data_IF_602466046351
#
_entry.id   IF_602466046351
#
_cell.length_a   1.000
_cell.length_b   1.000
_cell.length_c   1.000
_cell.angle_alpha   90.00
_cell.angle_beta   90.00
_cell.angle_gamma   90.00
#
_symmetry.space_group_name_H-M   'P 1'
#
loop_
_entity.id
_entity.type
_entity.pdbx_description
1 polymer ?
#
# COMPACT_ATOMS: atom_id res chain seq x y z
N UNK A 1 -2.73 33.33 -18.10
CA UNK A 1 -3.54 33.30 -19.32
C UNK A 1 -2.77 32.57 -20.61
N UNK A 2 -2.90 32.21 -21.29
CA UNK A 2 -2.56 31.67 -22.92
C UNK A 2 -3.45 31.29 -23.46
N UNK A 3 -3.02 31.81 -24.75
CA UNK A 3 -4.21 31.92 -25.78
C UNK A 3 -4.93 32.41 -25.62
N UNK A 4 -5.37 33.51 -24.85
CA UNK A 4 -7.12 33.97 -24.80
C UNK A 4 -7.47 33.32 -23.66
N UNK A 5 -7.14 32.48 -23.26
CA UNK A 5 -7.91 32.20 -21.78
C UNK A 5 -7.45 31.72 -20.25
N UNK A 6 -7.82 31.26 -19.49
CA UNK A 6 -6.87 31.40 -18.50
C UNK A 6 -6.57 29.94 -18.58
N UNK A 7 -5.43 29.33 -17.67
CA UNK A 7 -4.65 28.43 -17.78
C UNK A 7 -5.47 27.11 -17.67
N UNK A 8 -6.08 27.39 -16.33
CA UNK A 8 -7.30 26.31 -15.89
C UNK A 8 -7.95 25.75 -16.70
N UNK A 9 -8.38 26.39 -17.39
CA UNK A 9 -9.50 25.93 -18.95
C UNK A 9 -8.84 24.73 -19.52
N UNK A 10 -7.59 24.43 -19.67
CA UNK A 10 -7.12 23.45 -20.57
C UNK A 10 -6.84 21.81 -19.73
N UNK A 11 -7.67 20.66 -20.57
CA UNK A 11 -7.74 19.49 -20.21
C UNK A 11 -6.63 19.48 -19.70
N UNK A 12 -5.14 19.63 -20.25
CA UNK A 12 -4.00 19.08 -20.02
C UNK A 12 -3.54 20.17 -18.45
N UNK A 13 -3.69 20.80 -18.50
CA UNK A 13 -3.95 21.65 -16.77
C UNK A 13 -4.98 20.74 -15.91
N UNK A 14 -5.75 20.93 -16.25
CA UNK A 14 -6.87 19.98 -15.34
C UNK A 14 -6.70 18.76 -14.68
N UNK A 15 -6.24 18.11 -15.81
CA UNK A 15 -5.80 16.47 -15.18
C UNK A 15 -5.01 16.55 -14.50
N UNK A 16 -3.60 17.30 -14.64
CA UNK A 16 -2.72 17.78 -13.36
C UNK A 16 -3.22 18.31 -12.20
N UNK A 17 -4.09 19.20 -12.32
CA UNK A 17 -4.60 19.68 -10.78
C UNK A 17 -5.85 18.48 -10.11
N UNK A 18 -6.31 17.51 -10.96
CA UNK A 18 -7.03 16.87 -10.38
C UNK A 18 -6.20 15.60 -9.61
N UNK A 19 -4.98 15.43 -10.48
CA UNK A 19 -4.18 14.38 -9.69
C UNK A 19 -3.30 14.97 -8.26
N UNK A 20 -2.84 16.38 -8.34
CA UNK A 20 -2.74 16.91 -7.47
C UNK A 20 -4.06 17.14 -6.14
N UNK A 21 -5.36 17.22 -6.72
CA UNK A 21 -5.95 17.42 -5.36
C UNK A 21 -6.74 15.93 -4.97
N UNK A 22 -6.34 14.70 -5.85
CA UNK A 22 -6.45 13.72 -5.13
C UNK A 22 -5.75 12.95 -4.42
N UNK A 23 -4.29 13.29 -4.96
CA UNK A 23 -3.09 12.88 -4.32
C UNK A 23 -3.34 13.40 -2.18
N UNK A 24 -3.51 15.04 -2.29
CA UNK A 24 -4.04 15.73 -1.55
C UNK A 24 -5.21 15.17 -0.26
N UNK A 25 -5.90 14.45 -1.09
CA UNK A 25 -7.40 14.21 -0.01
C UNK A 25 -6.25 12.56 0.16
N UNK A 26 -5.87 11.72 -0.73
CA UNK A 26 -5.45 10.25 -0.10
C UNK A 26 -4.34 10.61 1.10
N UNK A 27 -3.56 11.34 0.81
CA UNK A 27 -2.27 11.75 2.30
C UNK A 27 -3.45 12.15 3.45
N UNK A 28 -4.47 13.00 3.46
CA UNK A 28 -4.78 12.95 4.63
C UNK A 28 -5.91 12.48 5.20
N UNK A 29 -6.76 11.53 4.20
CA UNK A 29 -7.16 10.51 4.56
C UNK A 29 -6.15 9.21 5.01
N UNK A 30 -5.21 9.07 5.02
CA UNK A 30 -4.32 8.07 5.06
C UNK A 30 -3.21 8.55 6.51
N UNK A 31 -3.13 10.20 6.69
CA UNK A 31 -2.72 10.31 8.07
C UNK A 31 -3.70 10.54 8.78
N UNK A 32 -4.95 10.55 8.84
CA UNK A 32 -6.15 10.41 9.44
C UNK A 32 -5.96 9.05 10.17
N UNK A 33 -6.67 8.44 9.18
CA UNK A 33 -6.60 6.85 9.75
C UNK A 33 -4.97 6.75 10.63
N UNK A 34 -4.14 6.87 10.37
CA UNK A 34 -2.74 6.41 10.39
C UNK A 34 -3.11 7.17 12.21
N UNK A 35 -3.54 8.59 12.08
CA UNK A 35 -3.39 9.58 13.80
C UNK A 35 -4.36 8.56 14.86
N UNK A 36 -5.42 8.41 14.02
CA UNK A 36 -6.62 7.60 14.91
C UNK A 36 -5.81 5.81 15.63
N UNK A 37 -5.26 5.54 14.61
CA UNK A 37 -4.70 4.33 15.16
C UNK A 37 -3.56 4.41 15.76
N UNK A 38 -2.86 5.19 16.44
CA UNK A 38 -1.80 6.14 17.62
C UNK A 38 -2.83 6.35 18.51
N UNK A 39 -3.61 7.08 18.74
CA UNK A 39 -4.64 7.34 19.67
C UNK A 39 -5.19 6.41 20.30
N UNK A 40 -5.49 5.33 19.84
CA UNK A 40 -6.22 4.09 20.12
C UNK A 40 -4.80 3.22 20.87
N UNK A 41 -3.78 3.49 20.62
CA UNK A 41 -2.48 2.99 21.37
C UNK A 41 -1.99 1.93 20.74
N UNK A 42 -2.40 1.54 19.62
CA UNK A 42 -1.73 0.88 18.29
C UNK A 42 -0.60 1.03 17.82
N UNK A 43 0.53 -0.44 18.00
CA UNK A 43 1.69 -0.13 17.33
C UNK A 43 1.60 -0.84 15.99
N UNK A 44 1.31 0.26 15.03
CA UNK A 44 0.88 0.63 13.35
C UNK A 44 2.15 0.29 12.91
N UNK A 45 3.66 -0.28 12.79
CA UNK A 45 5.01 -0.31 12.09
C UNK A 45 4.85 -0.36 10.72
N UNK A 46 3.70 -1.40 10.33
CA UNK A 46 3.53 -1.94 8.81
C UNK A 46 2.80 -0.62 8.20
N UNK A 47 1.67 -0.23 8.76
CA UNK A 47 1.16 0.84 8.03
C UNK A 47 1.77 2.30 7.93
N UNK A 48 2.55 2.31 9.21
CA UNK A 48 3.05 3.46 8.97
C UNK A 48 4.32 3.13 7.72
N UNK A 49 4.85 2.03 7.85
CA UNK A 49 6.16 2.10 6.69
C UNK A 49 4.70 2.09 5.24
N UNK A 50 4.13 2.02 4.97
CA UNK A 50 3.39 1.46 4.46
C UNK A 50 3.14 3.62 3.66
N UNK A 51 2.72 4.16 4.88
CA UNK A 51 2.17 5.68 4.77
C UNK A 51 3.17 6.18 3.91
N UNK A 52 4.71 6.15 5.12
CA UNK A 52 6.09 7.12 4.41
C UNK A 52 6.24 6.28 2.91
N UNK A 53 5.98 5.52 2.76
CA UNK A 53 6.56 5.07 1.28
C UNK A 53 5.33 5.58 0.05
N UNK A 54 4.11 5.58 0.29
CA UNK A 54 3.58 5.81 -0.28
C UNK A 54 3.18 7.45 -0.58
N UNK A 55 3.46 8.28 0.52
CA UNK A 55 3.16 9.55 0.67
C UNK A 55 4.25 10.38 0.10
N UNK A 56 6.02 9.54 0.14
CA UNK A 56 6.70 10.07 -0.15
C UNK A 56 7.47 10.13 -1.88
N UNK A 57 5.97 8.89 -2.50
CA UNK A 57 6.31 8.86 -3.77
C UNK A 57 5.18 9.77 -4.44
N UNK A 58 3.85 9.95 -3.92
CA UNK A 58 2.92 10.63 -4.15
C UNK A 58 3.23 12.01 -4.22
N UNK A 59 4.15 12.46 -2.75
CA UNK A 59 4.87 13.88 -2.66
C UNK A 59 5.92 14.25 -4.17
N UNK A 60 6.93 13.12 -4.52
CA UNK A 60 7.45 13.57 -6.11
C UNK A 60 6.46 13.85 -7.26
N UNK A 61 5.55 12.94 -7.05
CA UNK A 61 4.19 12.85 -8.63
C UNK A 61 3.41 14.17 -8.38
N UNK A 62 3.11 14.80 -7.06
CA UNK A 62 2.59 15.98 -6.82
C UNK A 62 3.22 17.34 -7.22
N UNK A 63 4.90 17.26 -6.60
CA UNK A 63 5.46 17.71 -7.16
C UNK A 63 5.84 18.33 -8.50
N UNK A 64 5.88 17.46 -9.45
CA UNK A 64 6.36 17.16 -10.68
C UNK A 64 4.79 17.57 -11.27
N UNK A 65 3.74 17.56 -11.36
CA UNK A 65 2.68 17.74 -11.45
C UNK A 65 2.71 19.46 -10.99
N UNK A 66 3.09 19.98 -9.98
CA UNK A 66 2.72 21.37 -10.13
C UNK A 66 3.75 21.90 -10.72
N UNK A 67 4.86 21.21 -11.22
CA UNK A 67 6.19 22.02 -11.83
C UNK A 67 5.53 22.31 -13.26
N UNK A 68 4.89 21.19 -13.80
CA UNK A 68 4.80 20.87 -15.29
C UNK A 68 3.18 22.28 -15.49
N UNK A 69 2.40 22.08 -14.41
CA UNK A 69 1.65 23.55 -14.71
C UNK A 69 2.40 24.77 -15.00
N UNK A 70 3.39 24.73 -13.83
CA UNK A 70 3.62 26.25 -13.73
C UNK A 70 4.75 26.32 -14.93
N UNK A 71 5.49 25.51 -15.37
CA UNK A 71 6.67 25.39 -16.44
C UNK A 71 7.54 25.99 -16.43
N UNK A 72 8.33 26.97 -17.18
CA UNK A 72 9.70 27.64 -17.25
C UNK A 72 9.77 28.28 -16.00
N UNK A 73 8.75 28.71 -15.31
CA UNK A 73 8.96 29.20 -13.72
C UNK A 73 9.41 28.46 -12.83
N UNK A 74 8.98 27.07 -12.70
CA UNK A 74 9.33 25.83 -11.89
C UNK A 74 10.68 25.73 -12.18
N UNK A 75 11.10 26.46 -13.44
CA UNK A 75 12.89 25.26 -13.97
C UNK A 75 13.63 26.14 -13.28
N UNK A 76 13.36 27.46 -13.16
CA UNK A 76 14.52 28.71 -12.80
C UNK A 76 14.72 28.77 -11.85
N UNK A 77 15.84 28.72 -11.39
CA UNK A 77 16.51 28.98 -9.66
C UNK A 77 16.53 30.38 -9.72
N UNK A 78 15.55 30.86 -8.36
CA UNK A 78 15.38 31.92 -8.01
C UNK A 78 14.19 32.33 -6.78
N UNK A 79 13.92 33.34 -6.68
CA UNK A 79 13.18 33.75 -5.20
C UNK A 79 11.26 33.50 -5.98
N UNK A 80 11.30 33.58 -7.38
CA UNK A 80 9.93 33.11 -7.76
C UNK A 80 9.98 31.58 -7.93
N UNK A 81 10.09 31.10 -7.76
CA UNK A 81 10.68 29.70 -7.41
C UNK A 81 10.76 28.82 -6.32
N UNK A 82 8.80 28.68 -5.56
CA UNK A 82 8.90 28.31 -4.76
C UNK A 82 9.09 27.00 -4.91
N UNK A 83 8.84 26.06 -5.79
CA UNK A 83 9.06 24.76 -5.99
C UNK A 83 10.33 24.19 -6.12
N UNK A 84 11.25 24.74 -6.12
CA UNK A 84 12.86 24.25 -6.76
C UNK A 84 13.09 23.68 -5.41
N UNK A 85 13.22 24.37 -4.33
CA UNK A 85 13.67 23.77 -2.37
C UNK A 85 13.05 22.19 -2.61
N UNK A 86 11.78 22.29 -2.39
CA UNK A 86 11.09 21.37 -2.51
C UNK A 86 11.06 20.22 -2.94
N UNK A 87 11.14 20.40 -4.73
CA UNK A 87 11.80 19.44 -6.04
C UNK A 87 13.04 18.51 -5.57
N UNK A 88 14.01 19.60 -4.86
CA UNK A 88 15.33 18.92 -4.36
C UNK A 88 15.19 17.91 -3.22
N UNK A 89 14.27 18.27 -1.69
CA UNK A 89 14.13 17.50 -1.27
C UNK A 89 12.84 16.06 -1.11
N UNK A 90 12.38 15.93 -2.67
CA UNK A 90 11.78 14.79 -2.64
C UNK A 90 12.39 13.65 -2.26
N UNK A 91 13.84 13.75 -2.97
CA UNK A 91 14.58 12.60 -2.75
C UNK A 91 14.99 12.21 -1.07
N UNK A 92 14.92 12.67 -0.74
CA UNK A 92 15.50 13.20 0.67
C UNK A 92 14.60 12.30 1.32
N UNK A 93 13.33 12.60 1.54
CA UNK A 93 12.05 12.02 1.96
C UNK A 93 11.68 10.38 1.71
N UNK A 94 12.23 9.76 -0.05
CA UNK A 94 12.18 8.59 -0.15
C UNK A 94 13.14 7.54 0.34
N UNK A 95 14.71 8.10 0.49
CA UNK A 95 15.72 7.45 0.68
C UNK A 95 16.27 7.40 2.18
N UNK A 96 15.92 8.45 2.66
CA UNK A 96 15.82 8.82 4.53
C UNK A 96 14.71 7.70 5.01
N UNK A 97 15.10 7.89 6.16
CA UNK A 97 14.63 7.22 7.55
C UNK A 97 14.30 5.49 6.65
N UNK A 98 15.04 5.03 5.56
CA UNK A 98 15.16 3.87 5.34
C UNK A 98 14.35 4.05 3.96
N UNK A 99 15.12 3.47 3.30
CA UNK A 99 14.93 3.55 1.80
C UNK A 99 13.26 2.70 1.23
N UNK A 100 12.77 3.48 0.61
CA UNK A 100 11.24 2.83 0.26
C UNK A 100 11.79 1.47 -0.64
N UNK A 101 12.64 1.41 -1.34
CA UNK A 101 13.21 0.55 -2.07
C UNK A 101 12.70 -0.76 -1.37
N UNK A 102 13.67 -1.00 -0.15
CA UNK A 102 14.25 -2.03 1.02
C UNK A 102 12.91 -2.04 1.77
N UNK A 103 12.14 -0.87 2.16
CA UNK A 103 11.46 -0.57 3.12
C UNK A 103 9.88 -1.21 2.27
N UNK A 104 9.64 -1.56 1.11
CA UNK A 104 8.47 -2.20 0.76
C UNK A 104 9.10 -3.53 0.36
N UNK A 105 9.76 -4.19 0.39
CA UNK A 105 9.79 -5.51 0.23
C UNK A 105 9.81 -5.94 1.72
N UNK A 106 10.93 -5.45 2.43
CA UNK A 106 11.35 -5.93 4.03
C UNK A 106 10.56 -5.99 4.65
N UNK A 107 9.97 -4.23 5.45
CA UNK A 107 8.93 -3.89 6.19
C UNK A 107 7.27 -4.22 5.66
N UNK A 108 7.10 -3.72 4.20
CA UNK A 108 5.56 -3.82 4.05
C UNK A 108 5.16 -5.58 3.88
N UNK A 109 5.83 -6.04 2.94
CA UNK A 109 5.57 -7.01 2.27
C UNK A 109 6.12 -8.05 3.58
N UNK A 110 7.33 -8.11 3.66
CA UNK A 110 7.97 -9.46 4.44
C UNK A 110 7.43 -9.08 5.62
N UNK A 111 7.51 -8.23 6.68
CA UNK A 111 6.82 -7.69 8.07
C UNK A 111 5.60 -7.86 8.00
N UNK A 112 4.78 -7.43 7.14
CA UNK A 112 3.19 -7.48 6.75
C UNK A 112 3.00 -8.89 6.47
N UNK A 113 3.53 -9.72 6.06
CA UNK A 113 3.04 -11.44 5.40
C UNK A 113 2.48 -11.66 6.64
N UNK A 114 4.26 -12.02 7.84
CA UNK A 114 3.91 -12.49 8.69
C UNK A 114 3.25 -12.30 9.99
N UNK A 115 3.04 -10.81 9.95
CA UNK A 115 1.88 -10.59 11.12
C UNK A 115 0.48 -9.90 10.39
N UNK A 116 -0.04 -10.15 9.58
CA UNK A 116 -1.14 -10.38 8.89
C UNK A 116 -1.58 -11.73 8.68
N UNK A 117 -0.68 -12.76 8.33
CA UNK A 117 -1.16 -14.24 8.02
C UNK A 117 -1.58 -14.76 8.80
N UNK A 118 -2.64 -15.77 8.93
CA UNK A 118 -3.05 -16.35 9.95
C UNK A 118 -2.16 -17.44 11.03
N UNK A 119 -1.21 -17.48 9.99
CA UNK A 119 -0.84 -18.87 10.47
C UNK A 119 0.88 -19.00 10.48
N UNK A 120 1.34 -17.78 9.52
CA UNK A 120 2.67 -18.07 9.14
C UNK A 120 3.45 -17.37 10.62
N UNK A 121 2.92 -17.06 11.43
CA UNK A 121 3.75 -16.57 12.88
C UNK A 121 3.89 -17.94 13.70
N UNK A 122 2.40 -18.21 13.87
CA UNK A 122 2.38 -19.60 14.52
C UNK A 122 3.73 -20.98 14.01
N UNK A 123 3.52 -21.05 12.52
CA UNK A 123 4.34 -21.64 11.82
C UNK A 123 5.89 -21.99 12.18
N UNK A 124 6.28 -20.51 12.24
CA UNK A 124 7.90 -20.09 12.24
C UNK A 124 7.98 -20.22 14.24
N UNK A 125 7.33 -20.13 14.74
CA UNK A 125 7.55 -20.52 16.02
C UNK A 125 7.05 -21.55 16.81
N UNK A 126 6.60 -22.44 15.80
CA UNK A 126 7.03 -23.78 16.37
C UNK A 126 8.11 -24.60 15.90
N UNK A 127 8.60 -23.80 14.45
CA UNK A 127 10.17 -24.60 14.12
C UNK A 127 10.87 -23.86 14.89
N UNK A 128 10.60 -23.01 15.90
CA UNK A 128 12.02 -22.11 16.77
C UNK A 128 11.56 -23.12 18.28
N UNK A 129 11.16 -23.78 18.31
CA UNK A 129 10.47 -24.67 19.52
C UNK A 129 11.92 -25.42 20.47
N UNK A 130 12.47 -25.52 21.42
CA UNK A 130 13.53 -26.05 22.04
C UNK A 130 13.40 -27.44 22.19
N UNK A 131 12.12 -27.95 21.99
CA UNK A 131 11.33 -29.50 21.64
C UNK A 131 11.30 -29.78 20.75
N UNK A 132 12.17 -30.29 19.93
CA UNK A 132 12.05 -30.54 18.00
C UNK A 132 11.00 -31.89 18.06
N UNK A 133 10.55 -32.49 18.47
CA UNK A 133 9.40 -33.53 18.84
C UNK A 133 8.11 -32.86 18.74
N UNK A 134 7.86 -31.98 19.93
CA UNK A 134 6.88 -31.16 19.82
C UNK A 134 6.83 -30.15 19.23
N UNK A 135 7.69 -29.38 18.43
CA UNK A 135 8.16 -28.30 17.70
C UNK A 135 7.44 -29.20 16.27
N UNK A 136 7.70 -30.35 15.95
CA UNK A 136 7.13 -30.56 14.31
C UNK A 136 5.53 -30.61 14.58
N UNK A 137 5.24 -31.86 15.71
CA UNK A 137 3.75 -31.96 16.10
C UNK A 137 2.98 -30.61 16.11
N UNK A 138 3.76 -29.09 16.67
CA UNK A 138 2.46 -28.46 16.39
C UNK A 138 2.94 -27.59 15.31
N UNK A 139 3.41 -27.73 14.37
CA UNK A 139 4.20 -27.45 13.02
C UNK A 139 2.92 -28.00 12.00
N UNK A 140 2.70 -29.60 12.73
CA UNK A 140 2.22 -29.61 11.18
C UNK A 140 0.63 -29.77 11.37
N UNK A 141 0.28 -29.63 12.45
CA UNK A 141 -1.19 -29.24 12.73
C UNK A 141 -1.78 -27.81 12.44
N UNK A 142 -0.32 -26.88 12.32
CA UNK A 142 -0.99 -25.30 11.99
C UNK A 142 -0.68 -25.51 10.06
N UNK A 143 0.15 -26.15 9.43
CA UNK A 143 0.40 -26.55 8.16
C UNK A 143 -0.66 -26.66 7.40
N UNK A 144 -1.25 -27.28 7.94
CA UNK A 144 -2.68 -28.36 7.40
C UNK A 144 -4.09 -27.19 7.67
N UNK A 145 -3.88 -26.59 8.40
CA UNK A 145 -4.93 -25.86 8.68
C UNK A 145 -4.78 -24.24 7.31
N UNK A 146 -3.04 -23.79 7.61
CA UNK A 146 -2.45 -23.30 6.22
C UNK A 146 -2.97 -23.24 4.91
N UNK A 147 -2.92 -24.58 4.99
CA UNK A 147 -3.36 -25.69 3.26
C UNK A 147 -4.92 -25.35 3.50
N UNK A 148 -5.56 -25.86 4.07
CA UNK A 148 -6.83 -25.19 4.16
C UNK A 148 -7.66 -24.00 3.70
N UNK A 149 -6.73 -23.50 4.63
CA UNK A 149 -6.58 -21.39 4.35
C UNK A 149 -6.89 -21.01 2.92
N UNK A 150 -5.11 -21.91 2.37
CA UNK A 150 -4.78 -21.21 0.83
C UNK A 150 -6.14 -21.58 -0.24
N UNK A 151 -6.43 -22.95 0.20
CA UNK A 151 -7.50 -23.38 -1.11
C UNK A 151 -9.07 -22.58 -0.64
N UNK A 152 -9.27 -22.50 0.28
CA UNK A 152 -10.09 -21.94 0.76
C UNK A 152 -10.38 -20.46 0.29
N UNK A 153 -9.19 -19.75 0.22
CA UNK A 153 -8.67 -18.25 -0.46
C UNK A 153 -8.70 -18.51 -2.02
N UNK A 154 -8.29 -19.02 -2.60
CA UNK A 154 -8.60 -19.68 -3.93
C UNK A 154 -9.44 -19.78 -4.75
N UNK A 155 -10.38 -20.52 -3.89
CA UNK A 155 -11.85 -20.98 -4.58
C UNK A 155 -12.67 -19.65 -3.69
N UNK A 156 -12.72 -18.81 -2.97
CA UNK A 156 -13.32 -17.33 -2.82
C UNK A 156 -12.86 -16.46 -3.76
N UNK A 157 -11.41 -16.49 -4.12
CA UNK A 157 -10.92 -15.56 -5.14
C UNK A 157 -11.59 -15.81 -7.00
N UNK A 158 -11.43 -17.00 -7.20
CA UNK A 158 -12.22 -17.33 -8.37
C UNK A 158 -13.95 -17.01 -8.45
N UNK A 159 -14.43 -17.10 -6.83
CA UNK A 159 -15.61 -17.29 -7.23
C UNK A 159 -16.44 -15.83 -7.05
N UNK A 160 -15.38 -14.96 -6.95
CA UNK A 160 -15.43 -13.14 -6.77
C UNK A 160 -15.05 -12.38 -8.24
N UNK A 161 -13.98 -13.32 -8.23
CA UNK A 161 -13.58 -12.89 -10.18
C UNK A 161 -14.66 -13.24 -10.97
N UNK A 162 -14.94 -14.71 -10.94
CA UNK A 162 -16.39 -14.94 -11.85
C UNK A 162 -17.08 -14.39 -12.10
N UNK A 163 -17.59 -14.15 -10.54
CA UNK A 163 -18.89 -13.05 -10.98
C UNK A 163 -18.88 -11.99 -10.22
N UNK A 164 -17.85 -11.23 -11.47
CA UNK A 164 -17.08 -9.43 -11.44
C UNK A 164 -17.23 -8.79 -10.21
N UNK A 165 -16.77 -9.51 -9.20
CA UNK A 165 -16.40 -8.72 -7.85
C UNK A 165 -17.69 -8.79 -6.91
N UNK A 166 -19.45 -9.27 -7.74
CA UNK A 166 -20.56 -9.09 -6.89
C UNK A 166 -20.50 -9.89 -5.58
N UNK A 167 -19.67 -10.79 -5.53
CA UNK A 167 -19.90 -12.02 -4.25
C UNK A 167 -18.71 -11.67 -3.25
N UNK A 168 -18.27 -10.34 -3.61
CA UNK A 168 -17.10 -9.87 -2.64
C UNK A 168 -17.92 -9.51 -1.38
N UNK A 169 -17.58 -9.36 -0.01
CA UNK A 169 -18.04 -8.46 0.81
C UNK A 169 -17.97 -7.26 0.77
N UNK A 170 -18.71 -6.43 1.32
CA UNK A 170 -19.10 -4.95 1.28
C UNK A 170 -19.43 -4.43 2.71
N UNK A 171 -19.58 -3.22 3.41
CA UNK A 171 -20.55 -2.90 4.47
C UNK A 171 -21.41 -2.41 3.69
N UNK A 172 -22.50 -2.60 5.22
CA UNK A 172 -23.98 -1.89 4.39
C UNK A 172 -24.05 -0.55 4.92
N UNK A 173 -25.41 0.39 4.04
CA UNK A 173 -25.57 1.45 4.03
C UNK A 173 -24.15 2.26 3.18
N UNK A 174 -23.40 1.90 2.74
CA UNK A 174 -22.42 2.94 1.97
C UNK A 174 -22.45 3.14 0.52
N UNK A 175 -22.72 4.67 0.65
CA UNK A 175 -22.53 4.75 -1.21
C UNK A 175 -21.58 4.24 -2.20
N UNK A 176 -20.55 4.07 -1.71
CA UNK A 176 -19.65 3.36 -2.17
C UNK A 176 -19.12 1.79 -2.52
N UNK A 177 -20.51 0.93 -2.01
CA UNK A 177 -20.22 -0.10 -1.59
C UNK A 177 -19.85 -1.21 -2.81
N UNK A 178 -19.84 -0.62 -4.65
CA UNK A 178 -18.98 -1.20 -5.50
C UNK A 178 -17.90 -1.27 -4.98
N UNK A 179 -16.95 0.01 -4.95
CA UNK A 179 -15.57 -0.01 -4.53
C UNK A 179 -15.01 -0.52 -3.30
N UNK A 180 -15.97 -0.93 -2.53
CA UNK A 180 -15.72 -1.78 -1.26
C UNK A 180 -16.19 -3.19 -1.71
N UNK A 181 -16.55 -3.70 -2.63
CA UNK A 181 -16.69 -4.74 -3.37
C UNK A 181 -15.38 -5.32 -4.36
N UNK A 182 -14.63 -4.00 -4.93
CA UNK A 182 -13.86 -4.08 -5.56
C UNK A 182 -12.44 -4.83 -4.95
N UNK A 183 -12.22 -3.68 -3.71
CA UNK A 183 -11.27 -3.48 -2.37
C UNK A 183 -11.14 -5.34 -2.15
N UNK A 184 -12.38 -5.67 -1.52
CA UNK A 184 -12.14 -6.86 -0.93
C UNK A 184 -11.68 -8.01 -2.15
N UNK A 185 -12.24 -7.88 -3.13
CA UNK A 185 -11.62 -9.28 -4.42
C UNK A 185 -10.36 -8.68 -4.50
N UNK A 186 -10.04 -7.33 -4.53
CA UNK A 186 -8.23 -7.24 -4.95
C UNK A 186 -7.66 -7.57 -3.85
N UNK A 187 -8.10 -7.78 -2.55
CA UNK A 187 -7.29 -8.23 -1.36
C UNK A 187 -7.37 -9.85 -1.37
N UNK A 188 -8.22 -10.27 -1.73
CA UNK A 188 -8.43 -11.60 -1.60
C UNK A 188 -7.30 -12.41 -2.82
N UNK A 189 -7.45 -11.59 -3.69
CA UNK A 189 -6.23 -11.81 -5.08
C UNK A 189 -4.87 -11.90 -4.54
N UNK A 190 -4.68 -10.89 -3.64
CA UNK A 190 -3.49 -10.38 -3.02
C UNK A 190 -3.17 -11.17 -2.25
N UNK A 191 -4.08 -11.73 -1.40
CA UNK A 191 -3.94 -12.90 -0.10
C UNK A 191 -3.18 -14.14 -1.13
N UNK A 192 -4.29 -14.49 -2.06
CA UNK A 192 -3.66 -15.50 -2.80
C UNK A 192 -1.88 -15.97 -3.44
N UNK A 193 -1.82 -14.17 -3.68
CA UNK A 193 -0.74 -14.22 -4.66
C UNK A 193 0.53 -14.37 -3.80
N UNK A 194 0.31 -13.92 -2.69
CA UNK A 194 1.27 -13.71 -1.47
C UNK A 194 1.33 -15.06 -0.73
N UNK A 195 0.38 -16.07 -0.65
CA UNK A 195 0.95 -17.10 -0.76
C UNK A 195 1.10 -17.96 -1.46
N UNK A 196 1.51 -17.99 -2.47
CA UNK A 196 2.00 -18.70 -3.99
C UNK A 196 3.33 -18.05 -3.72
N UNK A 197 3.77 -16.71 -3.20
CA UNK A 197 5.09 -16.31 -3.52
C UNK A 197 5.71 -16.87 -2.00
N UNK A 198 5.24 -16.79 -1.36
CA UNK A 198 5.32 -17.41 -0.34
C UNK A 198 5.95 -19.25 -0.34
N UNK A 199 5.35 -19.63 -0.98
CA UNK A 199 5.36 -21.21 -1.14
C UNK A 199 6.48 -21.34 -2.08
N UNK A 200 6.16 -20.80 -3.15
CA UNK A 200 7.47 -20.80 -4.58
C UNK A 200 8.81 -19.90 -4.43
N UNK A 201 9.26 -18.96 -3.11
CA UNK A 201 10.49 -18.43 -3.47
C UNK A 201 10.90 -18.64 -1.38
N UNK A 202 9.65 -18.91 -0.44
CA UNK A 202 10.20 -19.52 0.76
C UNK A 202 11.35 -18.21 1.49
N UNK A 203 12.26 -18.82 1.74
CA UNK A 203 13.25 -18.18 2.30
C UNK A 203 13.85 -17.28 1.71
N UNK A 204 13.98 -17.48 0.15
CA UNK A 204 14.69 -16.68 -0.65
C UNK A 204 14.24 -15.09 -1.02
N UNK A 205 12.44 -15.13 -0.12
CA UNK A 205 11.99 -14.02 -0.39
C UNK A 205 12.32 -12.81 0.17
N UNK A 206 13.31 -12.61 1.04
CA UNK A 206 14.63 -11.54 1.49
C UNK A 206 15.55 -11.00 0.86
#
# INVERSE_FOLDING_TARGET
>A
EQFGIPIGQFEGVQARLARLAGVAYQLDAARTFTCCGLDQGLKLSVISAIMKAHATYRMRVAVDDAMDVHAGKAVIDGPRNYLGALYRAVPVGITVEGANILTRNLIVFGQGAIRCHPYLRDELHALQSADTADGLRHFDRVVWRHVGHVIATAARTCLRNWSGTRLAPTPTGTPVAGHFRMLSSMSSTFALLADAALLSLGGELK
#
